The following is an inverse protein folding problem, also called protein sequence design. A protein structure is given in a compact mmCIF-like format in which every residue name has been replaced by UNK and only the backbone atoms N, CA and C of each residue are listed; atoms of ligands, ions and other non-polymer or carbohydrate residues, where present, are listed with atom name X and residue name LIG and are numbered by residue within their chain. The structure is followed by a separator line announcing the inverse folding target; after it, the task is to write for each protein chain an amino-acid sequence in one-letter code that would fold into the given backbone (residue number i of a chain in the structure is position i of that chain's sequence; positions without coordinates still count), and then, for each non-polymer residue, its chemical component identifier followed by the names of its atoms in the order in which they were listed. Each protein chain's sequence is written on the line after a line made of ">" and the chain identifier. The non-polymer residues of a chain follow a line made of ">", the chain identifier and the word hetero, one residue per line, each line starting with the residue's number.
data_IF_767486193543
#
_entry.id   IF_767486193543
#
_cell.length_a   1.000
_cell.length_b   1.000
_cell.length_c   1.000
_cell.angle_alpha   90.00
_cell.angle_beta   90.00
_cell.angle_gamma   90.00
#
_symmetry.space_group_name_H-M   'P 1'
#
loop_
_entity.id
_entity.type
_entity.pdbx_description
1 polymer ?
#
# COMPACT_ATOMS: atom_id res chain seq x y z
N UNK A 1 21.74 -3.83 10.91
CA UNK A 1 22.59 -5.04 12.03
C UNK A 1 20.97 -5.37 11.33
N UNK A 2 20.59 -6.82 11.75
CA UNK A 2 19.22 -7.37 11.77
C UNK A 2 19.01 -8.26 13.06
N UNK A 3 17.90 -7.04 13.54
CA UNK A 3 17.64 -7.18 15.11
C UNK A 3 16.14 -8.29 14.43
N UNK A 4 16.10 -9.11 15.95
CA UNK A 4 15.71 -10.62 15.92
C UNK A 4 14.03 -9.97 17.13
N UNK A 5 13.09 -9.88 15.66
CA UNK A 5 11.43 -9.38 15.76
C UNK A 5 11.39 -9.97 17.06
N UNK A 6 11.81 -11.59 17.26
CA UNK A 6 10.76 -12.55 19.16
C UNK A 6 11.26 -11.73 20.02
N UNK A 7 12.48 -10.99 20.27
CA UNK A 7 13.37 -11.00 21.40
C UNK A 7 12.22 -9.21 21.30
N UNK A 8 12.02 -8.84 20.43
CA UNK A 8 11.56 -7.22 20.45
C UNK A 8 10.39 -7.49 20.59
N UNK A 9 9.51 -8.61 20.60
CA UNK A 9 7.93 -8.53 20.85
C UNK A 9 8.38 -8.91 22.20
N UNK A 10 8.97 -9.92 22.86
CA UNK A 10 8.86 -10.64 24.19
C UNK A 10 8.94 -9.21 24.93
N UNK A 11 10.32 -8.60 24.68
CA UNK A 11 10.37 -7.03 25.34
C UNK A 11 9.72 -6.01 25.80
N UNK A 12 8.69 -6.23 24.52
CA UNK A 12 7.64 -5.21 24.72
C UNK A 12 6.84 -5.76 25.51
N UNK A 13 6.26 -6.87 25.58
CA UNK A 13 5.36 -7.27 26.15
C UNK A 13 5.44 -7.34 27.74
N UNK A 14 7.04 -7.32 27.91
CA UNK A 14 7.00 -7.49 29.27
C UNK A 14 7.45 -5.81 29.87
N UNK A 15 7.01 -4.57 29.13
CA UNK A 15 6.99 -3.39 29.44
C UNK A 15 5.57 -2.86 30.26
N UNK A 16 5.36 -1.99 31.10
CA UNK A 16 4.00 -1.33 31.62
C UNK A 16 3.51 -0.57 30.62
N UNK A 17 2.27 -0.56 30.48
CA UNK A 17 1.84 0.64 29.58
C UNK A 17 2.28 2.14 29.38
N UNK A 18 2.98 2.40 30.95
CA UNK A 18 3.28 3.73 30.90
C UNK A 18 4.78 3.93 30.16
N UNK A 19 5.54 3.11 29.97
CA UNK A 19 6.66 2.47 29.42
C UNK A 19 6.54 2.33 28.25
N UNK A 20 5.47 1.69 27.58
CA UNK A 20 5.43 1.73 26.08
C UNK A 20 4.80 3.04 25.61
N UNK A 21 3.64 4.35 26.32
CA UNK A 21 3.54 5.33 26.29
C UNK A 21 5.03 6.56 25.84
N UNK A 22 5.66 6.47 26.96
CA UNK A 22 6.96 7.02 27.04
C UNK A 22 8.11 6.43 25.61
N UNK A 23 7.87 5.29 25.70
CA UNK A 23 8.79 5.05 24.02
C UNK A 23 8.11 5.36 23.03
N UNK A 24 6.75 5.46 23.01
CA UNK A 24 5.83 5.88 21.94
C UNK A 24 6.23 7.27 21.63
N UNK A 25 6.30 8.32 22.87
CA UNK A 25 6.35 9.87 22.73
C UNK A 25 7.94 10.56 23.11
N UNK A 26 8.72 9.40 23.18
CA UNK A 26 10.27 10.14 23.40
C UNK A 26 11.36 9.21 22.34
N UNK A 27 11.35 7.92 22.32
CA UNK A 27 12.50 7.74 21.75
C UNK A 27 12.00 6.62 20.56
N UNK A 28 11.07 7.07 19.95
CA UNK A 28 10.59 6.01 18.68
C UNK A 28 11.81 6.73 17.31
N UNK A 29 12.45 7.73 17.45
CA UNK A 29 13.54 8.24 16.72
C UNK A 29 15.06 7.33 16.30
N UNK A 30 14.77 6.80 17.75
CA UNK A 30 16.24 5.64 18.06
C UNK A 30 15.43 4.54 17.56
N UNK A 31 14.26 3.94 17.30
CA UNK A 31 14.07 2.85 16.97
C UNK A 31 14.13 2.36 15.43
N UNK A 32 14.95 1.10 15.20
CA UNK A 32 14.90 0.29 13.93
C UNK A 32 13.06 0.38 13.07
N UNK A 33 13.09 0.50 12.06
CA UNK A 33 11.49 0.51 11.61
C UNK A 33 11.07 -1.08 11.68
N UNK A 34 11.72 -1.90 12.15
CA UNK A 34 11.04 -3.52 12.36
C UNK A 34 10.32 -3.23 13.78
N UNK A 35 11.17 -2.47 14.53
CA UNK A 35 10.75 -2.29 16.13
C UNK A 35 9.55 -1.49 16.31
N UNK A 36 9.34 -0.18 15.40
CA UNK A 36 8.34 0.57 15.32
C UNK A 36 6.93 0.34 15.41
N UNK A 37 7.06 -0.75 14.03
CA UNK A 37 6.22 -1.97 13.67
C UNK A 37 5.49 -2.76 15.02
N UNK A 38 6.84 -3.47 15.56
CA UNK A 38 6.07 -4.18 17.21
C UNK A 38 5.35 -3.15 17.88
N UNK A 39 5.90 -1.99 17.98
CA UNK A 39 5.45 -0.90 19.15
C UNK A 39 4.14 -0.89 18.54
N UNK A 40 3.66 -0.69 17.48
CA UNK A 40 2.36 -0.02 16.79
C UNK A 40 1.36 -1.41 17.11
N UNK A 41 2.07 -2.37 17.26
CA UNK A 41 1.49 -3.96 17.32
C UNK A 41 0.62 -3.70 18.32
N UNK A 42 1.95 -3.46 19.46
CA UNK A 42 1.27 -3.81 20.99
C UNK A 42 1.11 -2.66 21.17
N UNK A 43 0.74 -1.39 21.16
CA UNK A 43 -0.42 -0.15 21.33
C UNK A 43 -1.58 -0.68 20.83
N UNK A 44 -1.72 -1.20 19.94
CA UNK A 44 -3.41 -1.86 19.21
C UNK A 44 -3.62 -2.81 20.00
N UNK A 45 -3.21 -3.70 20.43
CA UNK A 45 -3.13 -5.25 21.40
C UNK A 45 -3.70 -4.49 22.23
N UNK A 46 -3.36 -3.34 23.02
CA UNK A 46 -3.90 -2.87 24.49
C UNK A 46 -4.49 -2.38 24.65
N UNK A 47 -4.99 -1.44 23.35
CA UNK A 47 -5.96 -0.46 23.46
C UNK A 47 -5.66 0.69 23.97
N UNK A 48 -4.31 1.21 23.64
CA UNK A 48 -3.49 2.29 24.53
C UNK A 48 -4.35 3.28 23.59
N UNK A 49 -4.26 4.87 24.04
CA UNK A 49 -4.37 5.84 23.46
C UNK A 49 -3.57 6.19 21.91
N UNK A 50 -5.02 6.30 20.92
CA UNK A 50 -4.23 6.21 19.75
C UNK A 50 -3.91 7.43 19.24
N UNK A 51 -3.60 8.76 20.39
CA UNK A 51 -3.00 9.38 19.82
C UNK A 51 -1.63 9.41 20.09
N UNK A 52 -0.71 8.10 20.51
CA UNK A 52 0.42 7.96 20.42
C UNK A 52 0.98 7.14 19.11
N UNK A 53 0.25 6.48 18.33
CA UNK A 53 0.68 6.24 16.83
C UNK A 53 0.67 7.54 16.26
N UNK A 54 -0.42 8.22 16.22
CA UNK A 54 0.12 9.28 15.31
C UNK A 54 1.07 10.12 16.07
N UNK A 55 1.63 10.42 17.31
CA UNK A 55 2.69 11.14 17.62
C UNK A 55 4.24 10.51 17.08
N UNK A 56 4.37 8.79 17.03
CA UNK A 56 5.21 8.02 16.46
C UNK A 56 5.14 8.38 14.66
N UNK A 57 4.56 8.69 14.13
CA UNK A 57 4.39 8.85 12.91
C UNK A 57 4.79 10.12 12.58
N UNK A 58 4.38 10.67 13.37
CA UNK A 58 4.99 12.69 13.38
C UNK A 58 6.70 12.66 13.71
N UNK A 59 7.04 11.92 14.56
CA UNK A 59 8.42 12.01 14.86
C UNK A 59 9.10 11.46 13.92
N UNK A 60 9.01 10.06 13.14
CA UNK A 60 9.45 9.25 11.97
C UNK A 60 9.14 9.92 11.25
N UNK A 61 8.24 10.54 10.49
CA UNK A 61 8.04 10.85 8.81
C UNK A 61 8.40 12.93 9.23
N UNK A 62 8.21 13.45 9.98
CA UNK A 62 7.51 14.73 9.92
C UNK A 62 6.31 15.14 10.09
N UNK A 63 5.32 14.00 9.30
CA UNK A 63 3.88 14.47 9.09
C UNK A 63 2.37 13.95 9.62
N UNK A 64 1.76 14.22 9.51
CA UNK A 64 0.49 13.97 10.64
C UNK A 64 -0.53 13.57 9.19
N UNK A 65 -1.73 13.22 9.71
CA UNK A 65 -2.47 12.56 9.09
C UNK A 65 -3.35 13.65 8.35
N UNK A 66 -3.74 14.61 8.67
CA UNK A 66 -3.82 15.74 7.86
C UNK A 66 -3.03 15.97 6.59
N UNK A 67 -1.77 16.13 6.99
CA UNK A 67 -1.08 16.03 5.70
C UNK A 67 -1.18 15.21 4.89
N UNK A 68 -1.34 13.90 5.17
CA UNK A 68 -1.57 12.42 4.33
C UNK A 68 -2.81 13.17 3.28
N UNK A 69 -4.13 13.41 3.95
CA UNK A 69 -4.96 13.57 3.34
C UNK A 69 -5.07 15.25 2.67
N UNK A 70 -4.12 15.97 3.03
CA UNK A 70 -3.97 17.08 2.15
C UNK A 70 -3.13 16.75 0.74
N UNK A 71 -2.51 15.82 0.85
CA UNK A 71 -1.35 15.23 -0.33
C UNK A 71 -2.59 14.59 -1.16
N UNK A 72 -2.92 13.77 -0.51
CA UNK A 72 -3.88 12.72 -1.09
C UNK A 72 -5.06 13.43 -2.43
N UNK A 73 -5.54 14.56 -1.42
CA UNK A 73 -6.39 15.23 -2.65
C UNK A 73 -5.68 16.13 -3.53
N UNK A 74 -4.45 16.94 -3.52
CA UNK A 74 -3.69 16.97 -4.54
C UNK A 74 -2.95 16.04 -5.23
N UNK A 75 -2.74 14.82 -4.87
CA UNK A 75 -2.89 13.58 -5.86
C UNK A 75 -3.86 13.40 -6.74
N UNK A 76 -5.20 13.22 -5.97
CA UNK A 76 -6.22 13.05 -6.39
C UNK A 76 -6.58 13.90 -7.87
N UNK A 77 -6.46 15.34 -7.40
CA UNK A 77 -6.52 16.61 -8.55
C UNK A 77 -6.05 16.58 -9.98
N UNK A 78 -4.43 15.32 -10.08
CA UNK A 78 -3.93 15.38 -11.34
C UNK A 78 -4.52 14.77 -12.33
N UNK A 79 -4.33 15.21 -13.47
CA UNK A 79 -4.66 14.38 -14.78
C UNK A 79 -4.53 12.78 -14.55
N UNK A 80 -5.35 11.32 -15.18
CA UNK A 80 -5.10 9.86 -15.02
C UNK A 80 -3.59 9.93 -15.44
N UNK A 81 -2.64 8.89 -15.18
CA UNK A 81 -1.20 8.75 -15.49
C UNK A 81 -1.52 8.15 -16.13
N UNK A 82 -2.25 7.62 -16.95
CA UNK A 82 -2.73 6.22 -17.94
C UNK A 82 -3.03 7.05 -19.47
N UNK A 83 -4.21 7.82 -19.30
CA UNK A 83 -4.79 8.12 -20.51
C UNK A 83 -4.48 9.93 -20.42
N UNK A 84 -4.21 10.96 -19.30
CA UNK A 84 -4.00 12.26 -19.40
C UNK A 84 -5.27 12.91 -19.47
N UNK A 85 -6.39 12.39 -18.93
CA UNK A 85 -7.80 13.09 -19.25
C UNK A 85 -7.65 13.71 -17.65
N UNK A 86 -8.56 15.22 -17.33
CA UNK A 86 -8.10 15.79 -16.29
C UNK A 86 -9.98 15.50 -15.58
N UNK A 87 -10.41 15.79 -14.85
CA UNK A 87 -11.23 15.83 -13.53
C UNK A 87 -12.31 14.52 -13.75
N UNK A 88 -11.31 13.23 -13.49
CA UNK A 88 -11.58 12.00 -13.33
C UNK A 88 -11.03 11.81 -12.35
N UNK A 89 -12.28 11.11 -10.83
CA UNK A 89 -12.03 10.92 -10.24
C UNK A 89 -10.73 9.31 -10.26
N UNK A 90 -9.33 9.72 -9.79
CA UNK A 90 -8.59 8.64 -9.40
C UNK A 90 -8.51 7.89 -8.54
N UNK A 91 -8.30 6.28 -8.64
CA UNK A 91 -8.62 5.40 -7.79
C UNK A 91 -6.97 4.62 -7.40
N UNK A 92 -6.86 3.99 -6.45
CA UNK A 92 -6.18 2.91 -5.92
C UNK A 92 -6.85 1.79 -6.32
N UNK A 93 -5.97 0.92 -7.11
CA UNK A 93 -6.58 -0.54 -7.23
C UNK A 93 -5.40 -1.44 -7.45
N UNK A 94 -5.81 -2.85 -6.99
CA UNK A 94 -5.14 -4.00 -6.63
C UNK A 94 -5.40 -4.79 -7.82
N UNK A 95 -4.47 -5.51 -8.72
CA UNK A 95 -4.13 -6.58 -9.83
C UNK A 95 -3.90 -7.56 -9.74
N UNK A 96 -4.18 -8.68 -9.92
CA UNK A 96 -3.67 -9.99 -9.33
C UNK A 96 -3.74 -10.18 -10.94
N UNK A 97 -2.30 -10.97 -11.81
CA UNK A 97 -2.10 -11.67 -12.90
C UNK A 97 -1.31 -13.52 -12.39
N UNK A 98 -1.85 -13.69 -13.01
CA UNK A 98 -1.37 -15.47 -13.33
C UNK A 98 -0.76 -15.30 -14.79
N UNK A 99 0.42 -16.25 -14.88
CA UNK A 99 0.95 -16.26 -16.11
C UNK A 99 1.51 -17.64 -16.22
N UNK A 100 1.21 -18.73 -16.92
CA UNK A 100 1.64 -20.08 -16.68
C UNK A 100 2.19 -20.57 -18.26
N UNK A 101 3.59 -21.10 -18.57
CA UNK A 101 4.13 -21.87 -19.41
C UNK A 101 4.61 -23.04 -18.76
N UNK A 102 3.66 -24.00 -19.15
CA UNK A 102 3.99 -25.74 -18.70
C UNK A 102 4.58 -26.30 -17.86
N UNK A 103 6.27 -25.23 -17.58
CA UNK A 103 7.08 -25.24 -16.17
C UNK A 103 7.20 -24.28 -15.57
N UNK A 104 6.35 -22.84 -16.05
CA UNK A 104 7.26 -21.52 -15.35
C UNK A 104 5.59 -21.51 -15.01
N UNK A 105 5.53 -20.97 -13.70
CA UNK A 105 4.29 -19.70 -13.34
C UNK A 105 4.82 -18.64 -12.39
N UNK A 106 3.97 -17.65 -13.41
CA UNK A 106 4.30 -16.09 -13.15
C UNK A 106 3.34 -15.72 -11.82
N UNK A 107 3.33 -15.32 -10.92
CA UNK A 107 2.57 -14.30 -10.16
C UNK A 107 2.55 -12.88 -10.08
N UNK A 108 1.99 -11.88 -10.05
CA UNK A 108 2.13 -10.45 -10.13
C UNK A 108 1.23 -10.00 -9.72
N UNK A 109 1.35 -9.09 -8.58
CA UNK A 109 0.64 -8.16 -8.06
C UNK A 109 1.01 -6.69 -7.84
N UNK A 110 0.44 -6.49 -8.30
CA UNK A 110 0.12 -4.77 -8.56
C UNK A 110 -0.48 -3.46 -7.89
N UNK A 111 -0.28 -2.56 -7.08
CA UNK A 111 -0.79 -1.40 -7.11
C UNK A 111 -0.84 -0.25 -8.03
N UNK A 112 -2.00 0.55 -8.33
CA UNK A 112 -1.71 1.29 -9.49
C UNK A 112 -3.03 2.32 -9.00
N UNK A 113 -2.67 3.64 -9.57
CA UNK A 113 -3.58 4.67 -9.33
C UNK A 113 -3.85 5.07 -10.83
N UNK A 114 -5.27 4.77 -11.23
CA UNK A 114 -5.82 5.57 -12.35
C UNK A 114 -7.30 6.13 -12.31
N UNK A 115 -7.97 6.37 -13.16
CA UNK A 115 -9.17 7.10 -13.68
C UNK A 115 -10.18 5.33 -13.49
N UNK A 116 -11.26 5.41 -13.23
CA UNK A 116 -12.19 4.29 -13.30
C UNK A 116 -12.02 3.49 -14.68
N UNK A 117 -11.94 4.40 -15.85
CA UNK A 117 -11.94 3.43 -17.05
C UNK A 117 -10.81 2.99 -17.48
N UNK A 118 -9.28 3.49 -17.14
CA UNK A 118 -8.33 2.83 -17.42
C UNK A 118 -8.08 1.76 -16.49
N UNK A 119 -8.90 1.91 -14.71
CA UNK A 119 -8.40 0.79 -13.98
C UNK A 119 -9.35 -0.46 -14.29
N UNK A 120 -10.52 -0.30 -15.03
CA UNK A 120 -11.23 -1.27 -15.55
C UNK A 120 -10.39 -1.88 -17.07
N UNK A 121 -10.40 -1.63 -17.65
CA UNK A 121 -9.59 -1.57 -18.61
C UNK A 121 -8.59 -2.69 -18.23
N UNK A 122 -7.54 -2.26 -17.80
CA UNK A 122 -6.36 -3.01 -16.89
C UNK A 122 -6.84 -4.39 -16.15
N UNK A 123 -7.97 -4.32 -15.42
CA UNK A 123 -8.88 -5.50 -14.63
C UNK A 123 -9.16 -6.47 -15.62
N UNK A 124 -10.12 -6.09 -16.90
CA UNK A 124 -10.08 -6.83 -17.93
C UNK A 124 -9.04 -7.40 -18.59
N UNK A 125 -8.08 -6.81 -18.77
CA UNK A 125 -6.75 -7.49 -19.44
C UNK A 125 -6.34 -8.41 -18.65
N UNK A 126 -5.96 -8.21 -17.51
CA UNK A 126 -5.55 -9.48 -15.98
C UNK A 126 -6.22 -10.11 -15.74
N UNK A 127 -8.00 -10.28 -16.44
CA UNK A 127 -8.36 -11.14 -16.37
C UNK A 127 -8.50 -11.91 -17.39
N UNK A 128 -8.23 -11.03 -18.83
CA UNK A 128 -7.98 -12.28 -19.72
C UNK A 128 -7.06 -12.85 -19.97
N UNK A 129 -5.70 -12.23 -19.51
CA UNK A 129 -4.06 -12.93 -19.60
C UNK A 129 -4.61 -14.25 -18.87
N UNK A 130 -4.94 -13.75 -18.03
CA UNK A 130 -5.01 -15.06 -16.19
C UNK A 130 -6.10 -16.35 -16.99
N UNK A 131 -7.19 -15.72 -17.43
CA UNK A 131 -8.18 -16.73 -17.66
C UNK A 131 -7.24 -17.47 -18.91
N UNK A 132 -6.11 -17.12 -19.79
CA UNK A 132 -5.95 -17.76 -21.00
C UNK A 132 -4.46 -18.45 -21.12
N UNK A 133 -3.91 -17.77 -19.68
CA UNK A 133 -2.72 -18.12 -19.79
C UNK A 133 -2.07 -18.87 -18.50
N UNK A 134 -3.33 -18.93 -17.96
CA UNK A 134 -2.97 -19.45 -16.53
C UNK A 134 -2.60 -20.92 -16.24
N UNK A 135 -3.88 -21.46 -17.19
CA UNK A 135 -3.75 -22.98 -17.00
C UNK A 135 -2.97 -23.96 -17.60
N UNK A 136 -1.77 -23.31 -18.40
CA UNK A 136 -0.68 -24.62 -19.37
C UNK A 136 0.48 -24.47 -17.59
N UNK A 137 0.48 -24.76 -16.70
CA UNK A 137 1.57 -24.75 -15.95
C UNK A 137 0.59 -26.73 -15.34
N UNK A 138 1.22 -27.72 -15.24
CA UNK A 138 1.08 -28.61 -14.42
C UNK A 138 2.04 -28.64 -13.24
N UNK A 139 0.84 -29.11 -12.38
CA UNK A 139 0.14 -29.37 -12.12
C UNK A 139 -0.60 -28.38 -11.50
N UNK A 140 0.14 -27.25 -11.25
CA UNK A 140 -0.14 -25.77 -10.44
C UNK A 140 -1.30 -24.50 -11.25
N UNK A 141 -1.18 -24.83 -12.25
CA UNK A 141 -2.00 -23.73 -12.95
C UNK A 141 -3.12 -24.26 -12.63
N UNK A 142 -3.86 -25.51 -12.75
CA UNK A 142 -5.08 -25.93 -12.72
C UNK A 142 -6.10 -25.49 -11.24
N UNK A 143 -5.10 -24.84 -10.11
CA UNK A 143 -5.46 -24.90 -8.88
C UNK A 143 -4.87 -23.04 -8.78
N UNK A 144 -3.59 -23.19 -9.10
CA UNK A 144 -3.80 -21.53 -8.72
C UNK A 144 -4.67 -20.50 -9.89
N UNK A 145 -5.10 -20.33 -11.07
CA UNK A 145 -5.57 -20.21 -12.15
C UNK A 145 -7.08 -19.61 -11.10
N UNK A 146 -7.80 -20.47 -10.91
CA UNK A 146 -9.08 -20.26 -10.39
C UNK A 146 -8.82 -19.76 -8.74
N UNK A 147 -8.45 -19.38 -8.24
CA UNK A 147 -7.57 -18.76 -6.76
C UNK A 147 -7.72 -17.54 -7.31
N UNK A 148 -6.57 -17.39 -8.58
CA UNK A 148 -6.20 -15.89 -8.44
C UNK A 148 -7.53 -14.94 -9.49
N UNK A 149 -8.36 -15.76 -10.27
CA UNK A 149 -9.31 -15.45 -10.71
C UNK A 149 -10.68 -14.78 -9.66
N UNK A 150 -10.57 -15.83 -8.85
CA UNK A 150 -11.66 -15.46 -7.37
C UNK A 150 -11.11 -14.05 -6.63
N UNK A 151 -9.66 -14.57 -6.22
CA UNK A 151 -8.98 -12.96 -5.79
C UNK A 151 -9.47 -11.78 -6.55
N UNK A 152 -9.10 -11.80 -7.81
CA UNK A 152 -9.23 -10.75 -9.15
C UNK A 152 -10.72 -9.98 -8.47
N UNK A 153 -11.77 -11.07 -8.86
CA UNK A 153 -13.18 -10.67 -9.02
C UNK A 153 -13.64 -10.14 -6.99
N UNK A 154 -12.96 -10.70 -5.90
CA UNK A 154 -13.06 -10.25 -4.72
C UNK A 154 -12.44 -8.70 -4.64
N UNK A 155 -11.34 -8.37 -4.95
CA UNK A 155 -10.85 -7.11 -4.95
C UNK A 155 -11.49 -6.08 -5.92
N UNK A 156 -12.17 -6.37 -6.74
CA UNK A 156 -12.99 -5.72 -7.68
C UNK A 156 -14.22 -5.43 -6.60
N UNK A 157 -14.72 -5.94 -6.08
CA UNK A 157 -15.85 -6.24 -5.13
C UNK A 157 -15.44 -4.84 -3.88
N UNK A 158 -14.33 -5.22 -3.35
CA UNK A 158 -13.83 -4.12 -2.18
C UNK A 158 -13.05 -2.70 -2.58
N UNK A 159 -13.38 -2.44 -3.90
CA UNK A 159 -12.43 -1.18 -4.72
C UNK A 159 -12.52 -0.42 -3.79
N UNK A 160 -13.77 0.16 -3.21
CA UNK A 160 -13.81 1.77 -2.06
C UNK A 160 -12.58 1.31 -1.10
N UNK A 161 -12.69 0.42 -0.48
CA UNK A 161 -11.92 0.02 0.94
C UNK A 161 -10.60 0.07 0.46
N UNK A 162 -10.24 -0.55 -0.66
CA UNK A 162 -9.17 -1.06 -1.05
C UNK A 162 -7.98 0.03 -1.84
N UNK A 163 -8.99 0.72 -2.19
CA UNK A 163 -8.54 2.05 -2.78
C UNK A 163 -7.85 3.11 -2.07
N UNK A 164 -8.65 3.69 -0.79
CA UNK A 164 -8.60 4.16 0.22
C UNK A 164 -7.00 3.96 1.05
N UNK A 165 -6.63 2.93 0.86
CA UNK A 165 -5.77 1.86 1.74
C UNK A 165 -4.48 2.10 0.79
N UNK A 166 -4.85 2.07 -0.47
CA UNK A 166 -3.54 1.90 -1.78
C UNK A 166 -3.09 3.66 -1.54
N UNK A 167 -4.14 4.50 -1.76
CA UNK A 167 -4.03 5.91 -1.93
C UNK A 167 -3.37 6.46 -0.37
N UNK A 168 -3.95 5.99 0.57
CA UNK A 168 -2.87 6.45 1.79
C UNK A 168 -1.75 5.84 1.95
N UNK A 169 -1.35 4.49 1.41
CA UNK A 169 0.16 4.10 1.75
C UNK A 169 0.75 4.44 0.78
N UNK A 170 0.55 5.00 -0.73
CA UNK A 170 1.16 5.66 -1.72
C UNK A 170 1.29 7.02 -1.34
N UNK A 171 0.64 7.82 -1.03
CA UNK A 171 1.05 9.26 0.19
C UNK A 171 2.31 8.96 0.75
N UNK A 172 1.98 8.04 2.20
CA UNK A 172 2.66 8.23 2.72
C UNK A 172 4.27 7.20 2.31
N UNK A 173 4.51 6.23 1.37
CA UNK A 173 5.51 6.10 0.96
C UNK A 173 6.65 6.97 0.25
N UNK A 174 5.42 8.08 -0.39
CA UNK A 174 6.18 9.04 -1.84
C UNK A 174 6.12 10.54 -0.70
N UNK A 175 5.93 10.67 0.48
CA UNK A 175 5.26 11.92 0.97
C UNK A 175 6.66 12.70 0.63
N UNK A 176 7.94 12.62 0.93
CA UNK A 176 9.19 13.72 0.68
C UNK A 176 9.18 14.13 -0.62
N UNK A 177 9.08 12.94 -1.95
CA UNK A 177 9.21 13.42 -3.31
C UNK A 177 7.57 13.95 -3.58
N UNK A 178 6.74 13.80 -2.96
CA UNK A 178 5.50 14.56 -3.47
C UNK A 178 5.88 16.00 -2.64
N UNK A 179 5.84 16.27 -1.55
CA UNK A 179 6.34 17.95 -1.12
C UNK A 179 7.63 18.29 -1.82
N UNK A 180 8.93 17.66 -2.08
CA UNK A 180 9.61 18.78 -2.99
C UNK A 180 8.87 18.98 -4.03
N UNK A 181 8.27 18.23 -4.73
CA UNK A 181 7.50 18.54 -6.24
C UNK A 181 6.23 19.05 -6.19
N UNK A 182 5.80 19.57 -5.00
CA UNK A 182 4.13 19.81 -4.73
C UNK A 182 4.02 21.05 -6.06
N UNK A 183 4.58 21.72 -6.71
CA UNK A 183 4.79 22.94 -7.67
C UNK A 183 4.95 22.80 -8.89
N UNK A 184 5.28 21.36 -9.21
CA UNK A 184 5.74 21.22 -10.55
C UNK A 184 4.53 19.50 -11.21
N UNK A 185 3.57 19.63 -11.56
CA UNK A 185 2.26 18.83 -11.46
C UNK A 185 2.91 17.56 -12.64
N UNK A 186 3.79 17.90 -13.62
CA UNK A 186 4.72 16.72 -14.61
C UNK A 186 5.33 16.11 -13.55
N UNK A 187 6.07 16.99 -12.19
CA UNK A 187 6.60 15.75 -11.41
C UNK A 187 6.06 14.77 -10.79
N UNK A 188 5.00 15.42 -10.13
CA UNK A 188 4.10 14.10 -9.36
C UNK A 188 3.14 13.40 -9.82
N UNK A 189 3.12 13.91 -12.05
CA UNK A 189 2.37 12.79 -12.03
C UNK A 189 3.51 11.29 -12.43
N UNK A 190 5.09 11.87 -12.95
CA UNK A 190 5.45 11.02 -13.20
C UNK A 190 5.91 10.44 -12.18
N UNK A 191 5.76 10.39 -10.37
CA UNK A 191 5.98 9.86 -9.33
C UNK A 191 4.39 8.84 -9.44
N UNK A 192 3.58 9.30 -9.36
CA UNK A 192 2.11 8.45 -9.71
C UNK A 192 2.22 7.35 -10.75
N UNK A 193 3.00 7.38 -11.94
CA UNK A 193 3.06 7.18 -12.82
C UNK A 193 3.60 5.64 -12.98
N UNK A 194 4.85 5.88 -12.34
CA UNK A 194 6.22 4.81 -11.72
C UNK A 194 5.74 3.91 -10.88
N UNK A 195 4.61 4.37 -10.05
CA UNK A 195 3.99 3.42 -9.09
C UNK A 195 3.02 2.79 -9.73
N UNK A 196 2.68 2.89 -11.16
CA UNK A 196 1.64 1.78 -11.71
C UNK A 196 2.63 0.67 -12.75
N UNK A 197 4.12 0.70 -12.97
CA UNK A 197 4.90 -0.12 -13.44
C UNK A 197 4.97 -1.17 -12.99
#
# INVERSE_FOLDING_TARGET
>A
MAIDKTKVREAYANLSDAEIEELATKEVTSLDEEAIHILIDEIESRNLNPTLIQAIQTQLTGFTMDDVERMKEKVLALPCPECGERGLELTGRLIREVKSFIVVTTYKRITFIACEECGEKRWRQALALSSLLGWWGIPWGLFRTPFTIGALLLDRRKLKEQSEQILNGFVINNMGDLQANLGHESQLLDIVYNQNR
#
